data_IF_664883457516
#
_entry.id   IF_664883457516
#
_cell.length_a   1.000
_cell.length_b   1.000
_cell.length_c   1.000
_cell.angle_alpha   90.00
_cell.angle_beta   90.00
_cell.angle_gamma   90.00
#
_symmetry.space_group_name_H-M   'P 1'
#
loop_
_entity.id
_entity.type
_entity.pdbx_description
1 polymer ?
#
# COMPACT_ATOMS: atom_id res chain seq x y z
N UNK A 1 30.02 76.74 -37.84
CA UNK A 1 28.87 76.47 -38.20
C UNK A 1 29.14 74.85 -37.45
N UNK A 2 28.64 75.30 -35.89
CA UNK A 2 28.78 73.99 -34.82
C UNK A 2 27.31 73.29 -34.71
N UNK A 3 27.06 71.93 -35.45
CA UNK A 3 26.00 71.58 -34.69
C UNK A 3 26.19 70.46 -33.49
N UNK A 4 25.68 70.68 -32.26
CA UNK A 4 25.70 69.59 -31.54
C UNK A 4 24.35 68.72 -31.69
N UNK A 5 24.87 67.59 -31.59
CA UNK A 5 23.74 66.58 -30.89
C UNK A 5 24.13 66.19 -29.81
N UNK A 6 22.60 65.74 -29.09
CA UNK A 6 22.45 65.31 -28.29
C UNK A 6 22.39 64.33 -28.09
N UNK A 7 23.02 62.93 -27.35
CA UNK A 7 22.36 61.71 -27.22
C UNK A 7 21.74 61.45 -25.97
N UNK A 8 20.19 61.15 -25.65
CA UNK A 8 19.16 60.65 -24.62
C UNK A 8 19.45 59.36 -24.67
N UNK A 9 20.14 59.00 -24.09
CA UNK A 9 20.40 57.62 -22.91
C UNK A 9 18.63 56.97 -22.38
N UNK A 10 17.97 56.53 -22.87
CA UNK A 10 16.55 56.05 -22.64
C UNK A 10 17.21 54.30 -21.52
N UNK A 11 17.04 55.02 -20.36
CA UNK A 11 17.43 53.37 -19.58
C UNK A 11 15.90 52.49 -19.24
N UNK A 12 16.12 51.31 -20.17
CA UNK A 12 15.13 50.44 -19.63
C UNK A 12 14.95 49.52 -18.42
N UNK A 13 13.88 50.01 -17.64
CA UNK A 13 13.69 49.28 -16.23
C UNK A 13 13.18 47.98 -16.81
N UNK A 14 13.87 46.53 -16.37
CA UNK A 14 13.53 45.56 -16.42
C UNK A 14 12.34 45.20 -14.78
N UNK A 15 11.62 45.48 -14.76
CA UNK A 15 10.78 44.80 -13.80
C UNK A 15 10.83 43.51 -13.45
N UNK A 16 11.56 42.67 -12.94
CA UNK A 16 11.10 41.15 -12.28
C UNK A 16 10.27 41.11 -11.20
N UNK A 17 9.06 40.37 -12.41
CA UNK A 17 8.32 39.91 -11.17
C UNK A 17 8.28 38.78 -10.53
N UNK A 18 8.90 38.58 -9.61
CA UNK A 18 9.11 37.82 -8.48
C UNK A 18 7.72 37.15 -8.55
N UNK A 19 7.39 35.74 -9.64
CA UNK A 19 6.32 34.94 -8.94
C UNK A 19 6.70 34.08 -7.46
N UNK A 20 5.75 33.83 -6.79
CA UNK A 20 5.69 33.40 -5.48
C UNK A 20 4.75 32.40 -5.88
N UNK A 21 5.48 31.12 -5.74
CA UNK A 21 5.13 30.00 -5.85
C UNK A 21 4.29 29.29 -4.50
N UNK A 22 2.75 29.69 -4.47
CA UNK A 22 2.03 28.95 -3.37
C UNK A 22 2.65 27.33 -3.19
N UNK A 23 2.98 26.96 -2.20
CA UNK A 23 2.97 25.69 -1.98
C UNK A 23 1.43 24.77 -2.20
N UNK A 24 1.70 24.18 -3.22
CA UNK A 24 0.98 23.22 -3.06
C UNK A 24 -0.10 22.15 -2.08
N UNK A 25 -0.85 22.34 -1.79
CA UNK A 25 -1.08 21.40 -0.44
C UNK A 25 -1.03 20.03 -0.69
N UNK A 26 0.22 19.49 -0.09
CA UNK A 26 0.20 18.06 -0.23
C UNK A 26 -1.48 17.61 0.16
N UNK A 27 -1.46 16.30 -0.97
CA UNK A 27 -2.76 15.61 -0.42
C UNK A 27 -2.87 14.83 0.71
N UNK A 28 -3.45 14.99 1.97
CA UNK A 28 -3.33 13.46 2.52
C UNK A 28 -3.48 12.81 2.24
N UNK A 29 -2.98 11.62 1.91
CA UNK A 29 -2.86 10.41 2.02
C UNK A 29 -3.88 9.42 3.34
N UNK A 30 -4.05 10.60 4.37
CA UNK A 30 -5.30 10.01 5.60
C UNK A 30 -6.44 10.55 5.42
N UNK A 31 -7.01 11.18 4.44
CA UNK A 31 -8.23 11.68 4.39
C UNK A 31 -8.96 10.73 4.73
N UNK A 32 -8.99 9.40 4.20
CA UNK A 32 -10.25 8.45 4.23
C UNK A 32 -9.88 7.40 5.34
N UNK A 33 -8.53 7.73 6.15
CA UNK A 33 -8.70 6.84 7.57
C UNK A 33 -9.48 6.98 8.82
N UNK A 34 -9.88 5.95 8.54
CA UNK A 34 -11.72 6.24 9.67
C UNK A 34 -11.08 5.92 11.30
N UNK A 35 -10.15 4.32 11.44
CA UNK A 35 -10.05 4.33 12.69
C UNK A 35 -8.50 3.51 12.51
N UNK A 36 -7.76 3.33 13.86
CA UNK A 36 -6.69 2.80 13.89
C UNK A 36 -6.72 1.78 15.23
N UNK A 37 -6.77 0.53 14.55
CA UNK A 37 -6.82 -0.62 15.60
C UNK A 37 -5.76 -1.22 16.01
N UNK A 38 -4.90 -1.07 16.88
CA UNK A 38 -3.63 -1.32 17.27
C UNK A 38 -2.37 -1.12 16.18
N UNK A 39 -2.19 -2.32 15.30
CA UNK A 39 -1.21 -2.47 14.19
C UNK A 39 -2.03 -2.53 13.07
N UNK A 40 -3.40 -2.49 13.06
CA UNK A 40 -4.21 -2.12 11.71
C UNK A 40 -4.65 -0.75 11.40
N UNK A 41 -5.15 -0.16 10.63
CA UNK A 41 -5.77 1.07 10.11
C UNK A 41 -6.77 0.47 9.28
N UNK A 42 -8.14 1.19 9.47
CA UNK A 42 -9.72 0.81 8.81
C UNK A 42 -9.74 2.01 8.37
N UNK A 43 -9.93 1.94 6.36
CA UNK A 43 -9.85 3.19 6.10
C UNK A 43 -11.40 2.82 5.28
N UNK A 44 -12.16 4.13 4.47
CA UNK A 44 -13.07 4.34 4.16
C UNK A 44 -13.65 4.89 2.57
N UNK A 45 -14.24 4.55 1.94
CA UNK A 45 -13.96 5.64 0.39
C UNK A 45 -15.48 5.32 0.08
N UNK A 46 -16.32 6.54 -0.04
CA UNK A 46 -17.75 6.87 -0.67
C UNK A 46 -18.31 6.17 -1.87
N UNK A 47 -17.36 6.56 -3.00
CA UNK A 47 -17.66 6.95 -4.34
C UNK A 47 -16.11 6.02 -4.95
N UNK A 48 -16.41 4.83 -5.29
CA UNK A 48 -17.33 3.67 -4.82
C UNK A 48 -17.12 3.68 -3.35
N UNK A 49 -17.91 2.68 -3.17
CA UNK A 49 -18.27 2.51 -1.19
C UNK A 49 -17.06 1.40 -1.46
N UNK A 50 -15.71 1.74 -0.64
CA UNK A 50 -14.97 0.59 -0.24
C UNK A 50 -14.76 0.55 1.34
N UNK A 51 -14.48 -0.50 2.19
CA UNK A 51 -14.03 -0.28 3.42
C UNK A 51 -12.47 -0.98 3.17
N UNK A 52 -11.78 -0.73 4.11
CA UNK A 52 -10.47 -2.41 4.08
C UNK A 52 -9.80 -2.21 5.42
N UNK A 53 -9.35 -3.01 6.00
CA UNK A 53 -8.55 -3.08 7.22
C UNK A 53 -7.28 -3.06 6.16
N UNK A 54 -5.97 -2.47 6.68
CA UNK A 54 -4.51 -2.57 6.73
C UNK A 54 -3.52 -2.43 7.53
N UNK A 55 -2.62 -2.95 6.82
CA UNK A 55 -1.22 -3.56 7.82
C UNK A 55 0.08 -3.06 6.73
N UNK A 56 1.26 -2.54 7.64
CA UNK A 56 2.03 -2.84 6.92
C UNK A 56 2.77 -3.97 7.91
N UNK A 57 4.16 -4.75 7.38
CA UNK A 57 5.09 -5.61 8.07
C UNK A 57 5.32 -4.63 9.27
N UNK A 58 5.93 -5.98 10.21
CA UNK A 58 6.90 -5.16 11.27
C UNK A 58 8.36 -5.75 11.01
N UNK A 59 8.52 -6.44 10.33
CA UNK A 59 9.78 -7.16 9.38
C UNK A 59 9.70 -7.57 8.36
N UNK A 60 10.60 -7.29 7.62
CA UNK A 60 11.05 -7.61 6.16
C UNK A 60 12.29 -7.76 5.74
N UNK A 61 12.59 -9.45 5.68
CA UNK A 61 14.04 -10.24 5.37
C UNK A 61 13.84 -10.19 3.33
N UNK A 62 14.75 -10.13 3.25
CA UNK A 62 15.12 -10.02 1.52
C UNK A 62 16.11 -10.53 1.46
N UNK A 63 16.64 -12.43 0.96
CA UNK A 63 17.30 -12.96 0.06
C UNK A 63 17.78 -12.82 -1.21
N UNK A 64 18.67 -13.47 -1.51
CA UNK A 64 18.91 -14.01 -3.10
C UNK A 64 20.51 -14.92 -2.62
N UNK A 65 20.47 -16.02 -3.78
CA UNK A 65 20.97 -17.11 -3.69
C UNK A 65 21.83 -17.39 -2.04
N UNK A 66 20.99 -17.37 -1.12
CA UNK A 66 20.89 -17.58 0.15
C UNK A 66 21.65 -16.66 1.23
N UNK A 67 21.68 -15.53 0.56
CA UNK A 67 22.37 -14.58 1.31
C UNK A 67 21.39 -13.13 1.48
N UNK A 68 21.35 -13.09 2.64
CA UNK A 68 20.55 -11.71 3.25
C UNK A 68 20.86 -10.17 2.25
N UNK A 69 20.01 -9.49 1.19
CA UNK A 69 20.65 -8.56 0.76
C UNK A 69 19.50 -7.67 1.11
N UNK A 70 20.16 -6.26 1.18
CA UNK A 70 19.48 -4.79 1.31
C UNK A 70 18.58 -4.29 -0.24
N UNK A 71 17.34 -4.43 -0.52
CA UNK A 71 16.90 -4.21 -2.23
C UNK A 71 15.72 -2.97 -0.95
N UNK A 72 15.36 -2.07 -2.42
CA UNK A 72 14.53 -1.31 -2.35
C UNK A 72 13.16 -1.80 -3.17
N UNK A 73 12.30 -1.31 -2.12
CA UNK A 73 10.94 -2.23 -2.14
C UNK A 73 9.82 -0.39 -2.42
N UNK A 74 9.23 -0.78 -3.40
CA UNK A 74 7.43 0.04 -3.02
C UNK A 74 7.16 -0.75 -1.55
N UNK A 75 5.98 0.09 -0.98
CA UNK A 75 4.85 0.06 0.06
C UNK A 75 4.38 -1.46 -0.14
N UNK A 76 5.03 -2.42 1.13
CA UNK A 76 3.89 -3.20 1.29
C UNK A 76 3.44 -3.71 2.17
N UNK A 77 2.14 -4.20 2.01
CA UNK A 77 0.82 -4.03 2.61
C UNK A 77 0.06 -5.52 2.83
N UNK A 78 -0.65 -5.66 3.71
CA UNK A 78 -1.47 -6.83 3.87
C UNK A 78 -2.88 -6.13 4.23
N UNK A 79 -4.23 -6.38 3.09
CA UNK A 79 -5.72 -6.11 3.50
C UNK A 79 -6.52 -6.94 3.49
N UNK A 80 -7.72 -6.33 4.15
CA UNK A 80 -9.05 -6.98 3.96
C UNK A 80 -10.17 -5.89 3.77
N UNK A 81 -10.42 -6.81 2.12
CA UNK A 81 -11.45 -5.59 1.93
C UNK A 81 -12.67 -5.61 1.36
N UNK A 82 -13.72 -5.01 1.58
CA UNK A 82 -15.03 -4.63 1.68
C UNK A 82 -15.78 -3.86 0.13
N UNK A 83 -15.96 -4.78 -0.62
CA UNK A 83 -16.31 -3.89 -1.69
C UNK A 83 -17.94 -3.83 -2.26
N UNK A 84 -19.15 -3.50 -1.70
CA UNK A 84 -20.63 -4.25 -1.50
C UNK A 84 -20.80 -4.00 -2.94
N UNK A 85 -20.82 -3.11 -3.67
CA UNK A 85 -21.17 -2.95 -5.01
C UNK A 85 -20.63 -4.32 -6.11
N UNK A 86 -19.37 -4.22 -5.62
CA UNK A 86 -18.85 -5.48 -6.64
C UNK A 86 -19.07 -6.97 -5.66
N UNK A 87 -19.96 -7.36 -5.20
CA UNK A 87 -20.09 -8.27 -3.94
C UNK A 87 -18.63 -9.23 -3.41
N UNK A 88 -17.95 -8.29 -3.20
CA UNK A 88 -16.55 -8.53 -2.46
C UNK A 88 -16.81 -8.29 -0.99
N UNK A 89 -16.75 -9.49 -0.19
CA UNK A 89 -16.48 -9.68 1.05
C UNK A 89 -15.33 -10.26 1.62
N UNK A 90 -14.73 -9.07 2.64
CA UNK A 90 -13.37 -9.57 3.06
C UNK A 90 -12.17 -10.31 2.53
N UNK A 91 -12.13 -9.61 1.50
CA UNK A 91 -11.29 -10.00 0.52
C UNK A 91 -9.77 -9.72 1.01
N UNK A 92 -8.82 -10.80 0.90
CA UNK A 92 -7.42 -10.85 1.55
C UNK A 92 -6.55 -10.10 0.52
N UNK A 93 -5.36 -9.26 0.24
CA UNK A 93 -4.74 -9.43 -0.41
C UNK A 93 -3.34 -8.75 -0.08
N UNK A 94 -2.30 -8.79 -0.72
CA UNK A 94 -0.89 -8.45 -0.15
C UNK A 94 -0.02 -8.32 -1.68
N UNK A 95 0.45 -6.59 -1.23
CA UNK A 95 1.73 -6.45 -2.06
C UNK A 95 2.62 -6.60 -1.89
N UNK A 96 3.78 -6.66 -2.70
CA UNK A 96 5.00 -6.93 -1.86
C UNK A 96 5.83 -5.73 -2.28
N UNK A 97 5.74 -4.78 -2.87
CA UNK A 97 6.06 -3.79 -3.52
C UNK A 97 7.04 -3.69 -4.71
N UNK A 98 6.91 -4.81 -5.18
CA UNK A 98 7.47 -5.39 -6.55
C UNK A 98 6.53 -6.20 -7.37
N UNK A 99 6.97 -6.60 -8.92
CA UNK A 99 6.44 -7.40 -9.53
C UNK A 99 7.10 -8.53 -8.72
N UNK A 100 6.05 -9.54 -8.77
CA UNK A 100 6.74 -10.96 -8.49
C UNK A 100 6.68 -12.01 -9.55
N UNK A 101 7.62 -12.96 -9.58
CA UNK A 101 8.28 -13.64 -10.51
C UNK A 101 7.03 -14.65 -11.56
N UNK A 102 7.08 -14.52 -12.69
CA UNK A 102 6.24 -15.21 -13.28
C UNK A 102 5.50 -16.40 -12.78
N UNK A 103 4.60 -16.88 -13.25
CA UNK A 103 3.78 -17.57 -12.28
C UNK A 103 3.97 -18.28 -11.00
N UNK A 104 4.86 -17.58 -10.18
CA UNK A 104 5.51 -17.61 -9.05
C UNK A 104 3.66 -17.45 -7.89
N UNK A 105 3.68 -18.05 -6.85
CA UNK A 105 2.92 -17.73 -5.64
C UNK A 105 3.93 -17.31 -4.48
N UNK A 106 3.08 -16.93 -3.78
CA UNK A 106 2.71 -16.09 -2.05
C UNK A 106 2.37 -17.30 -1.51
N UNK A 107 3.41 -17.54 -0.01
CA UNK A 107 3.15 -18.12 0.73
C UNK A 107 2.84 -17.36 1.84
N UNK A 108 1.68 -17.22 2.20
CA UNK A 108 1.10 -17.26 3.37
C UNK A 108 0.77 -18.16 4.68
N UNK A 109 1.65 -17.67 5.84
CA UNK A 109 1.81 -18.73 6.71
C UNK A 109 1.28 -17.92 8.02
N UNK A 110 0.17 -18.54 8.75
CA UNK A 110 -0.56 -17.90 10.10
C UNK A 110 -0.55 -19.25 10.79
N UNK A 111 0.56 -19.19 12.22
CA UNK A 111 1.06 -20.21 13.16
C UNK A 111 1.02 -21.46 12.71
N UNK A 112 2.10 -22.14 11.88
CA UNK A 112 1.99 -23.13 10.67
C UNK A 112 1.42 -23.27 9.81
N UNK A 113 0.05 -22.91 9.71
CA UNK A 113 -1.35 -22.93 8.86
C UNK A 113 -0.61 -22.25 7.52
N UNK A 114 -0.47 -22.81 6.23
CA UNK A 114 -0.56 -22.56 5.34
C UNK A 114 -1.19 -22.07 4.16
N UNK A 115 -1.53 -20.98 3.44
CA UNK A 115 -1.85 -20.82 2.19
C UNK A 115 -1.49 -20.32 1.30
N UNK A 116 -1.87 -20.48 -0.31
CA UNK A 116 -1.33 -20.41 -1.15
C UNK A 116 -1.94 -19.15 -1.68
N UNK A 117 -1.39 -17.77 -2.31
CA UNK A 117 -2.09 -17.06 -2.97
C UNK A 117 -1.38 -16.82 -4.82
N UNK A 118 -2.48 -16.89 -5.55
CA UNK A 118 -1.46 -16.55 -6.28
C UNK A 118 -1.25 -15.32 -6.73
N UNK A 119 -0.41 -14.71 -8.13
CA UNK A 119 0.76 -13.43 -8.23
C UNK A 119 -0.07 -12.98 -9.67
N UNK A 120 -0.36 -11.41 -9.86
CA UNK A 120 -0.19 -11.01 -10.98
C UNK A 120 0.12 -9.50 -11.01
N UNK A 121 1.84 -8.83 -11.30
CA UNK A 121 1.64 -7.69 -11.14
C UNK A 121 2.82 -7.31 -9.76
N UNK A 122 2.21 -6.69 -9.27
CA UNK A 122 2.72 -6.39 -7.56
C UNK A 122 2.23 -7.20 -6.27
N UNK A 123 0.56 -7.77 -6.34
CA UNK A 123 -0.20 -8.52 -5.87
C UNK A 123 -0.61 -9.68 -5.68
N UNK A 124 -0.83 -10.37 -4.42
CA UNK A 124 -0.95 -11.70 -4.53
C UNK A 124 -2.71 -11.54 -4.06
N UNK A 125 -3.58 -13.34 -4.16
CA UNK A 125 -4.66 -12.99 -4.17
C UNK A 125 -5.09 -14.81 -3.41
N UNK A 126 -5.90 -14.94 -2.64
CA UNK A 126 -6.45 -16.46 -2.31
C UNK A 126 -7.13 -16.64 -3.86
N UNK A 127 -7.17 -17.85 -4.41
CA UNK A 127 -8.15 -18.13 -4.68
C UNK A 127 -9.43 -18.01 -5.20
N UNK A 128 -9.85 -18.13 -4.22
CA UNK A 128 -11.67 -18.28 -3.76
C UNK A 128 -11.77 -17.40 -2.55
N UNK A 129 -12.98 -17.18 -2.41
CA UNK A 129 -13.71 -16.35 -1.01
C UNK A 129 -13.89 -16.96 -0.44
N UNK A 130 -13.85 -18.53 -0.46
CA UNK A 130 -13.84 -19.65 0.71
C UNK A 130 -12.23 -19.61 1.12
N UNK A 131 -11.54 -19.66 0.61
CA UNK A 131 -9.80 -19.29 0.86
C UNK A 131 -9.44 -18.20 1.46
N UNK A 132 -10.18 -16.97 1.21
CA UNK A 132 -10.22 -15.78 1.65
C UNK A 132 -10.95 -16.01 3.59
N UNK A 133 -12.05 -16.70 3.23
CA UNK A 133 -12.35 -16.70 4.84
C UNK A 133 -12.12 -17.59 5.86
N UNK A 134 -10.79 -18.31 5.36
CA UNK A 134 -9.95 -19.10 5.83
C UNK A 134 -9.24 -19.35 6.14
N UNK A 135 -8.66 -17.91 5.50
CA UNK A 135 -7.54 -17.51 5.91
C UNK A 135 -7.93 -16.21 6.76
N UNK A 136 -8.76 -15.26 6.51
CA UNK A 136 -9.40 -14.48 7.66
C UNK A 136 -9.41 -15.03 9.01
N UNK A 137 -10.02 -16.45 8.91
CA UNK A 137 -10.11 -17.09 10.48
C UNK A 137 -8.91 -17.18 11.25
N UNK A 138 -7.90 -18.02 10.53
CA UNK A 138 -6.67 -18.31 10.43
C UNK A 138 -6.06 -16.91 11.39
N UNK A 139 -5.72 -15.83 10.65
CA UNK A 139 -5.15 -14.50 11.40
C UNK A 139 -6.23 -14.28 12.60
N UNK A 140 -7.69 -14.23 12.88
CA UNK A 140 -8.31 -14.13 13.68
C UNK A 140 -8.14 -14.93 15.14
N UNK A 141 -7.26 -15.79 15.14
CA UNK A 141 -6.58 -16.82 15.80
C UNK A 141 -5.24 -16.50 16.09
N UNK A 142 -4.19 -15.97 15.13
CA UNK A 142 -2.97 -15.80 15.17
C UNK A 142 -2.60 -14.73 15.66
N UNK A 143 -1.03 -14.71 15.76
CA UNK A 143 -0.40 -13.59 16.47
C UNK A 143 0.65 -12.74 15.24
N UNK A 144 0.89 -13.60 14.18
CA UNK A 144 1.38 -12.89 13.18
C UNK A 144 0.93 -13.30 11.80
N UNK A 145 1.60 -12.75 10.87
CA UNK A 145 1.31 -13.64 9.60
C UNK A 145 2.19 -13.52 8.70
N UNK A 146 2.95 -14.06 8.34
CA UNK A 146 4.43 -14.17 7.61
C UNK A 146 3.67 -14.42 5.95
N UNK A 147 4.28 -13.83 5.01
CA UNK A 147 4.62 -13.97 3.61
C UNK A 147 5.59 -13.63 2.93
N UNK A 148 5.64 -14.92 2.23
CA UNK A 148 6.84 -15.57 1.87
C UNK A 148 6.64 -15.29 -0.18
N UNK A 149 7.55 -14.34 -0.79
CA UNK A 149 7.28 -14.36 -1.86
C UNK A 149 8.62 -13.86 -2.63
N UNK A 150 8.60 -14.35 -4.45
CA UNK A 150 10.06 -14.17 -5.25
C UNK A 150 9.26 -12.96 -5.98
N UNK A 151 10.36 -12.15 -6.18
CA UNK A 151 10.24 -10.81 -6.92
C UNK A 151 11.30 -11.68 -8.70
N UNK A 152 10.46 -11.30 -9.58
CA UNK A 152 10.78 -10.94 -10.82
C UNK A 152 12.66 -11.08 -11.47
N UNK A 153 13.12 -10.27 -9.95
CA UNK A 153 14.71 -10.35 -10.11
C UNK A 153 15.16 -11.56 -9.65
N UNK A 154 14.21 -12.35 -8.81
CA UNK A 154 14.72 -13.21 -8.21
C UNK A 154 15.26 -13.34 -6.33
N UNK A 155 14.67 -12.17 -5.94
CA UNK A 155 14.92 -12.06 -4.64
C UNK A 155 13.63 -12.76 -3.70
N UNK A 156 14.10 -13.49 -3.24
CA UNK A 156 13.16 -14.42 -2.15
C UNK A 156 12.91 -13.27 -0.89
N UNK A 157 11.70 -12.90 -0.49
CA UNK A 157 11.02 -11.65 0.10
C UNK A 157 10.26 -12.90 1.69
N UNK A 158 10.29 -12.50 2.82
CA UNK A 158 9.70 -12.96 3.92
C UNK A 158 9.17 -11.52 4.77
N UNK A 159 8.13 -11.37 4.36
CA UNK A 159 7.13 -10.22 5.50
C UNK A 159 6.76 -10.65 6.83
N UNK A 160 6.66 -10.08 8.00
CA UNK A 160 6.16 -10.39 8.86
C UNK A 160 5.28 -9.37 9.65
N UNK A 161 3.82 -9.84 9.67
CA UNK A 161 2.61 -8.91 10.22
C UNK A 161 2.32 -9.27 11.48
N UNK A 162 2.41 -8.11 12.38
CA UNK A 162 1.53 -8.63 13.59
C UNK A 162 -0.23 -8.46 13.13
N UNK A 163 -0.64 -9.44 13.76
CA UNK A 163 -1.87 -9.88 13.68
C UNK A 163 -2.88 -8.78 14.73
N UNK A 164 -1.87 -7.97 15.86
CA UNK A 164 -2.79 -7.58 17.14
C UNK A 164 -3.97 -6.57 16.71
N UNK A 165 -4.81 -6.61 16.72
CA UNK A 165 -6.11 -5.65 16.15
C UNK A 165 -6.30 -5.87 15.00
N UNK A 166 -6.06 -6.72 14.65
CA UNK A 166 -6.64 -7.71 13.19
C UNK A 166 -8.06 -7.73 13.16
N UNK A 167 -8.71 -8.28 14.27
CA UNK A 167 -10.13 -8.79 14.10
C UNK A 167 -11.33 -7.80 14.22
N UNK A 168 -10.49 -6.77 15.17
CA UNK A 168 -11.10 -5.35 15.25
C UNK A 168 -11.35 -4.41 14.65
N UNK A 169 -10.39 -4.37 13.57
CA UNK A 169 -10.09 -3.77 12.39
C UNK A 169 -11.16 -4.18 11.21
N UNK A 170 -11.21 -5.62 11.13
CA UNK A 170 -11.56 -6.37 10.18
C UNK A 170 -12.93 -5.81 10.34
N UNK A 171 -13.59 -6.25 11.78
CA UNK A 171 -14.94 -6.19 11.95
C UNK A 171 -15.50 -4.76 11.90
N UNK A 172 -14.48 -3.49 12.07
CA UNK A 172 -14.54 -2.01 11.87
C UNK A 172 -15.22 -1.74 10.41
N UNK A 173 -14.55 -2.62 9.59
CA UNK A 173 -14.46 -1.99 7.93
C UNK A 173 -15.89 -3.06 7.29
N UNK A 174 -15.54 -4.14 7.90
CA UNK A 174 -17.04 -4.87 7.70
C UNK A 174 -18.77 -4.28 8.05
N UNK A 175 -18.30 -3.59 8.97
CA UNK A 175 -19.81 -2.75 8.98
C UNK A 175 -19.98 -1.76 8.55
N UNK A 176 -18.65 -0.75 8.22
CA UNK A 176 -18.94 0.36 7.39
C UNK A 176 -19.25 0.20 6.09
N UNK A 177 -19.00 -1.06 5.97
CA UNK A 177 -19.59 -1.38 3.96
C UNK A 177 -20.90 -2.60 4.39
N UNK A 178 -21.37 -2.57 5.21
CA UNK A 178 -22.91 -2.88 5.11
C UNK A 178 -23.59 -2.46 5.41
N UNK A 179 -23.30 -1.05 6.07
CA UNK A 179 -24.56 -0.31 6.75
C UNK A 179 -24.94 1.00 5.15
#
# INVERSE_FOLDING_TARGET
MTSRFARGSAGAALAFALLAAAPAPAQDETSNRVTVEEDWSVFEAANPKECFAVSAPKQSVNTQDGRVVTVRRGETRLFVTYRPNAGVTGEVSFTGGYPFADGSSVTLDVGGTQFELFTEGEYAWPATDADDARIADAMKRGAEAVLTGRSGRGTQTEDTFSLFGFTAAMEDAASRCTS
#
